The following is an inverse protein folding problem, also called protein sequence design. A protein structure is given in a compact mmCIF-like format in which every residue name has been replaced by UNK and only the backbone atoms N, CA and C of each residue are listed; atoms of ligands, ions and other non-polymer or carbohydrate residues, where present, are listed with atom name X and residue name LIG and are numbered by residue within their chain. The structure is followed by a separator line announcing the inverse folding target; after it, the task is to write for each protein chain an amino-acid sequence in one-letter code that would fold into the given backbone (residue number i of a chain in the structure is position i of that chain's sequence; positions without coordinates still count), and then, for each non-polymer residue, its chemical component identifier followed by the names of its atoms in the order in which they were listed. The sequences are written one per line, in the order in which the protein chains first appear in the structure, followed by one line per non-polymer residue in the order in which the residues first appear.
data_IF_359308859423
#
_entry.id   IF_359308859423
#
_cell.length_a   1.000
_cell.length_b   1.000
_cell.length_c   1.000
_cell.angle_alpha   90.00
_cell.angle_beta   90.00
_cell.angle_gamma   90.00
#
_symmetry.space_group_name_H-M   'P 1'
#
loop_
_entity.id
_entity.type
_entity.pdbx_description
1 polymer ?
#
# COMPACT_ATOMS: atom_id res chain seq x y z
N UNK A 1 7.97 -0.80 25.27
CA UNK A 1 7.82 -1.62 24.38
C UNK A 1 7.90 -2.98 24.12
N UNK A 2 7.27 -4.07 23.41
CA UNK A 2 7.36 -5.48 23.84
C UNK A 2 8.95 -5.65 23.26
N UNK A 3 9.47 -5.32 21.96
CA UNK A 3 10.94 -5.48 21.92
C UNK A 3 12.39 -4.86 22.54
N UNK A 4 11.70 -4.27 23.91
CA UNK A 4 12.84 -4.50 25.30
C UNK A 4 13.13 -5.22 26.10
N UNK A 5 11.60 -6.42 26.20
CA UNK A 5 11.82 -7.73 27.18
C UNK A 5 11.62 -8.97 26.27
N UNK A 6 12.18 -8.57 24.85
CA UNK A 6 12.57 -10.14 24.21
C UNK A 6 12.82 -11.17 25.26
N UNK A 7 14.38 -10.38 25.71
CA UNK A 7 14.95 -11.27 26.14
C UNK A 7 14.09 -12.39 27.78
N UNK A 8 13.05 -11.98 28.08
CA UNK A 8 11.89 -12.80 28.88
C UNK A 8 11.23 -13.53 28.02
N UNK A 9 11.09 -13.79 26.96
CA UNK A 9 10.58 -15.09 26.14
C UNK A 9 11.54 -15.79 25.71
N UNK A 10 12.70 -15.10 25.56
CA UNK A 10 14.09 -16.11 24.83
C UNK A 10 13.68 -17.74 24.97
N UNK A 11 13.66 -17.98 25.78
CA UNK A 11 14.09 -19.59 25.93
C UNK A 11 12.61 -20.48 26.26
N UNK A 12 11.59 -19.70 25.67
CA UNK A 12 10.39 -20.59 25.27
C UNK A 12 10.47 -20.99 24.06
N UNK A 13 10.07 -22.48 23.45
CA UNK A 13 9.80 -23.40 22.20
C UNK A 13 8.79 -22.10 20.86
N UNK A 14 9.34 -21.76 20.42
CA UNK A 14 8.19 -21.25 19.37
C UNK A 14 7.00 -22.32 18.89
N UNK A 15 7.64 -23.31 18.19
CA UNK A 15 6.22 -24.34 17.84
C UNK A 15 5.11 -23.99 19.08
N UNK A 16 5.70 -24.98 20.02
CA UNK A 16 4.97 -25.27 21.26
C UNK A 16 3.93 -23.62 21.61
N UNK A 17 4.33 -22.79 21.43
CA UNK A 17 3.72 -21.15 21.92
C UNK A 17 3.04 -20.88 20.70
N UNK A 18 3.16 -21.24 19.51
CA UNK A 18 2.86 -20.30 18.72
C UNK A 18 1.21 -21.78 18.07
N UNK A 19 0.95 -22.94 18.61
CA UNK A 19 0.35 -23.23 18.29
C UNK A 19 -0.60 -24.18 19.90
N UNK A 20 -0.06 -23.19 20.81
CA UNK A 20 -0.86 -22.89 21.94
C UNK A 20 -2.52 -22.55 21.70
N UNK A 21 -3.70 -23.14 22.21
CA UNK A 21 -5.44 -22.87 22.12
C UNK A 21 -4.82 -21.62 22.59
N UNK A 22 -4.36 -21.44 23.68
CA UNK A 22 -4.74 -19.83 24.63
C UNK A 22 -4.30 -18.76 23.72
N UNK A 23 -3.00 -18.51 23.68
CA UNK A 23 -2.10 -17.96 22.45
C UNK A 23 -2.74 -17.96 21.35
N UNK A 24 -3.11 -18.57 20.19
CA UNK A 24 -3.70 -18.47 19.43
C UNK A 24 -4.88 -17.61 20.01
N UNK A 25 -6.19 -17.77 20.92
CA UNK A 25 -7.41 -17.34 21.28
C UNK A 25 -6.75 -15.93 21.47
N UNK A 26 -5.91 -15.93 22.19
CA UNK A 26 -5.21 -14.09 22.82
C UNK A 26 -4.75 -13.66 21.33
N UNK A 27 -3.63 -14.26 20.54
CA UNK A 27 -3.60 -13.38 19.03
C UNK A 27 -4.66 -13.08 18.19
N UNK A 28 -5.76 -13.67 18.08
CA UNK A 28 -7.09 -13.06 17.57
C UNK A 28 -7.60 -12.22 17.61
N UNK A 29 -7.72 -12.05 19.65
CA UNK A 29 -8.22 -10.91 20.26
C UNK A 29 -7.43 -9.77 19.86
N UNK A 30 -5.62 -9.87 20.08
CA UNK A 30 -5.07 -8.97 19.45
C UNK A 30 -5.44 -8.31 18.30
N UNK A 31 -5.25 -9.43 17.25
CA UNK A 31 -5.48 -8.45 15.97
C UNK A 31 -7.33 -7.85 15.65
N UNK A 32 -7.91 -8.37 16.75
CA UNK A 32 -9.55 -7.13 16.77
C UNK A 32 -8.64 -5.67 17.54
N UNK A 33 -8.00 -5.83 18.43
CA UNK A 33 -7.74 -4.66 19.54
C UNK A 33 -6.82 -3.55 17.78
N UNK A 34 -5.96 -4.07 17.15
CA UNK A 34 -5.09 -3.94 16.32
C UNK A 34 -6.28 -3.19 14.96
N UNK A 35 -7.03 -4.09 14.55
CA UNK A 35 -7.54 -3.61 13.23
C UNK A 35 -8.79 -3.03 13.67
N UNK A 36 -9.72 -3.59 14.22
CA UNK A 36 -11.08 -3.05 14.67
C UNK A 36 -11.18 -2.19 15.90
N UNK A 37 -10.20 -2.02 16.42
CA UNK A 37 -9.92 -0.96 18.17
C UNK A 37 -11.42 -1.99 18.92
N UNK A 38 -11.20 -3.07 18.82
CA UNK A 38 -11.58 -3.81 20.03
C UNK A 38 -10.82 -4.18 20.67
N UNK A 39 -11.41 -3.68 22.51
CA UNK A 39 -10.56 -3.68 23.29
C UNK A 39 -10.61 -4.90 24.27
N UNK A 40 -11.43 -6.14 24.20
CA UNK A 40 -11.50 -6.69 24.64
C UNK A 40 -10.07 -7.97 24.79
N UNK A 41 -9.06 -7.95 23.67
CA UNK A 41 -7.92 -8.63 24.40
C UNK A 41 -7.48 -7.97 25.23
N UNK A 42 -7.52 -6.92 26.21
CA UNK A 42 -6.79 -6.47 27.59
C UNK A 42 -8.24 -7.56 28.30
N UNK A 43 -9.50 -7.62 28.45
CA UNK A 43 -9.79 -8.26 29.48
C UNK A 43 -9.78 -9.41 29.20
N UNK A 44 -9.41 -10.22 28.15
CA UNK A 44 -9.24 -11.80 28.03
C UNK A 44 -8.06 -12.08 28.55
N UNK A 45 -6.79 -10.77 28.28
CA UNK A 45 -5.35 -11.19 29.24
C UNK A 45 -5.07 -10.92 31.19
N UNK A 46 -6.53 -10.19 31.52
CA UNK A 46 -6.52 -9.63 32.70
C UNK A 46 -7.54 -11.02 33.21
N UNK A 47 -8.01 -11.23 32.51
CA UNK A 47 -8.81 -12.75 32.37
C UNK A 47 -8.17 -13.79 33.64
N UNK A 48 -6.67 -14.15 32.94
CA UNK A 48 -5.85 -14.96 33.07
C UNK A 48 -5.21 -14.90 34.75
N UNK A 49 -5.49 -15.99 35.41
CA UNK A 49 -5.31 -15.88 36.88
C UNK A 49 -4.04 -16.32 37.29
N UNK A 50 -2.90 -15.99 37.68
CA UNK A 50 -1.58 -16.47 38.30
C UNK A 50 -0.92 -16.76 37.00
N UNK A 51 -1.08 -15.67 36.25
CA UNK A 51 -0.10 -15.79 34.77
C UNK A 51 0.47 -14.22 35.01
N UNK A 52 2.02 -14.02 34.46
CA UNK A 52 2.30 -12.52 34.31
C UNK A 52 2.22 -11.54 33.40
N UNK A 53 1.15 -11.39 33.18
CA UNK A 53 0.45 -10.53 32.12
C UNK A 53 1.70 -10.03 31.03
N UNK A 54 2.16 -9.25 31.44
CA UNK A 54 3.16 -8.48 30.96
C UNK A 54 4.29 -9.45 29.90
N UNK A 55 5.00 -10.54 30.68
CA UNK A 55 5.12 -11.78 29.88
C UNK A 55 4.30 -11.99 28.67
N UNK A 56 3.12 -12.50 29.31
CA UNK A 56 2.25 -12.84 28.22
C UNK A 56 1.77 -11.95 26.86
N UNK A 57 2.13 -10.40 27.52
CA UNK A 57 1.56 -9.64 26.41
C UNK A 57 2.67 -9.38 25.64
N UNK A 58 4.16 -9.61 26.05
CA UNK A 58 5.04 -9.53 25.37
C UNK A 58 5.07 -11.04 24.39
N UNK A 59 4.50 -11.85 24.55
CA UNK A 59 5.24 -13.19 24.03
C UNK A 59 3.70 -12.91 22.47
N UNK A 60 2.34 -12.78 22.94
CA UNK A 60 1.26 -12.49 21.96
C UNK A 60 1.72 -11.36 20.76
N UNK A 61 2.60 -10.19 21.74
CA UNK A 61 2.93 -9.25 20.48
C UNK A 61 4.06 -9.73 19.60
N UNK A 62 5.19 -10.47 20.12
CA UNK A 62 6.03 -11.34 19.04
C UNK A 62 5.28 -12.44 18.51
N UNK A 63 4.87 -13.56 18.87
CA UNK A 63 4.21 -14.39 17.78
C UNK A 63 3.06 -13.50 17.16
N UNK A 64 2.73 -12.78 16.83
CA UNK A 64 1.66 -12.04 16.04
C UNK A 64 2.59 -11.40 14.73
N UNK A 65 3.84 -10.44 15.38
CA UNK A 65 4.51 -10.05 14.68
C UNK A 65 4.97 -10.71 13.29
N UNK A 66 5.38 -12.03 13.69
CA UNK A 66 6.02 -13.17 13.15
C UNK A 66 5.23 -13.69 12.32
N UNK A 67 3.52 -14.12 12.24
CA UNK A 67 2.72 -14.38 12.12
C UNK A 67 2.40 -13.56 10.31
N UNK A 68 2.31 -12.30 10.96
CA UNK A 68 2.32 -11.15 9.97
C UNK A 68 3.11 -10.78 9.09
N UNK A 69 4.14 -10.60 9.10
CA UNK A 69 5.48 -10.33 8.76
C UNK A 69 5.45 -11.31 7.76
N UNK A 70 4.55 -12.53 7.66
CA UNK A 70 4.77 -13.64 6.17
C UNK A 70 3.40 -13.24 5.50
N UNK A 71 2.57 -12.30 5.47
CA UNK A 71 1.32 -12.16 5.20
C UNK A 71 1.11 -11.00 4.37
N UNK A 72 0.14 -11.03 3.11
CA UNK A 72 0.35 -9.66 2.41
C UNK A 72 -0.09 -8.31 3.60
N UNK A 73 -0.45 -8.42 5.02
CA UNK A 73 -1.23 -7.41 5.99
C UNK A 73 -0.07 -6.63 6.77
N UNK A 74 1.52 -6.81 6.31
CA UNK A 74 2.27 -6.68 7.33
C UNK A 74 2.58 -4.79 7.08
N UNK A 75 2.07 -4.21 6.17
CA UNK A 75 2.04 -2.68 6.27
C UNK A 75 1.12 -2.27 6.83
N UNK A 76 -0.21 -2.70 6.87
CA UNK A 76 -0.90 -2.44 7.96
C UNK A 76 -1.42 -2.11 8.81
N UNK A 77 -1.07 -3.77 9.26
CA UNK A 77 -0.44 -4.03 10.99
C UNK A 77 0.52 -2.98 11.37
N UNK A 78 1.89 -2.65 10.67
CA UNK A 78 2.72 -1.78 11.47
C UNK A 78 2.09 -0.62 11.74
N UNK A 79 1.19 0.18 10.39
CA UNK A 79 0.82 1.37 10.75
C UNK A 79 -0.09 1.15 12.00
N UNK A 80 -1.06 0.60 12.13
CA UNK A 80 -2.31 0.68 13.28
C UNK A 80 -1.65 0.30 14.81
N UNK A 81 -0.76 -0.54 14.45
CA UNK A 81 0.26 -1.28 15.86
C UNK A 81 1.05 0.66 16.10
N UNK A 82 1.95 1.49 15.40
CA UNK A 82 2.03 2.68 16.11
C UNK A 82 1.07 3.28 16.11
N UNK A 83 -0.13 3.74 15.26
CA UNK A 83 -1.26 4.58 15.59
C UNK A 83 -1.73 4.19 17.02
N UNK A 84 -2.07 2.75 17.25
CA UNK A 84 -2.10 2.46 19.07
C UNK A 84 -1.47 2.41 20.14
N UNK A 85 0.05 2.50 20.10
CA UNK A 85 1.25 2.35 20.70
C UNK A 85 1.95 3.66 20.87
N UNK A 86 1.98 4.27 20.07
CA UNK A 86 2.88 5.86 20.20
C UNK A 86 2.32 6.39 21.33
N UNK A 87 1.43 6.57 22.21
CA UNK A 87 1.71 7.21 23.97
C UNK A 87 2.46 6.53 24.39
N UNK A 88 2.96 5.58 24.96
CA UNK A 88 3.70 4.96 25.43
C UNK A 88 5.10 5.21 25.03
N UNK A 89 5.48 5.06 24.00
CA UNK A 89 6.60 5.88 23.38
C UNK A 89 6.99 7.47 23.60
N UNK A 90 5.54 8.22 23.12
CA UNK A 90 5.73 9.73 23.03
C UNK A 90 5.92 9.92 24.93
N UNK A 91 5.44 9.56 25.53
CA UNK A 91 5.55 9.72 27.04
C UNK A 91 6.73 9.86 27.75
N UNK A 92 7.65 8.72 27.35
CA UNK A 92 9.29 8.96 27.88
C UNK A 92 10.14 9.35 26.76
N UNK A 93 9.83 10.40 25.42
CA UNK A 93 10.44 10.74 24.16
C UNK A 93 10.64 12.29 25.42
N UNK A 94 12.20 13.08 25.15
CA UNK A 94 12.55 14.21 25.53
C UNK A 94 11.61 15.39 24.67
N UNK A 95 11.84 16.57 24.65
CA UNK A 95 11.25 17.75 23.63
C UNK A 95 12.61 17.96 22.59
N UNK A 96 13.89 17.82 23.21
CA UNK A 96 14.77 17.57 22.43
C UNK A 96 15.85 16.19 21.81
N UNK A 97 16.00 15.88 20.86
CA UNK A 97 17.05 14.86 20.73
C UNK A 97 18.17 14.67 19.91
N UNK A 98 19.06 13.99 19.79
CA UNK A 98 20.12 14.24 19.34
C UNK A 98 19.72 14.14 17.76
N UNK A 99 20.70 15.55 16.33
CA UNK A 99 20.19 14.94 15.45
C UNK A 99 20.18 13.57 14.53
N UNK A 100 21.37 12.85 14.85
CA UNK A 100 21.36 11.68 14.10
C UNK A 100 20.11 10.81 14.72
N UNK A 101 20.00 10.96 16.07
CA UNK A 101 18.60 9.97 16.35
C UNK A 101 17.59 9.98 15.38
N UNK A 102 17.25 11.90 15.44
CA UNK A 102 16.34 12.38 14.49
C UNK A 102 16.78 11.38 12.90
N UNK A 103 17.63 11.72 12.37
CA UNK A 103 17.77 11.12 10.91
C UNK A 103 17.43 9.62 10.79
N UNK A 104 18.54 8.94 11.94
CA UNK A 104 17.81 7.69 11.64
C UNK A 104 16.46 7.47 11.36
N UNK A 105 15.42 7.78 11.80
CA UNK A 105 14.26 7.79 12.00
C UNK A 105 13.46 8.72 10.74
N UNK A 106 13.87 10.04 10.98
CA UNK A 106 12.99 10.74 9.68
C UNK A 106 13.35 10.33 8.49
N UNK A 107 14.80 10.37 8.35
CA UNK A 107 14.65 9.76 6.96
C UNK A 107 14.53 8.64 6.09
N UNK A 108 13.81 7.87 7.01
CA UNK A 108 12.91 6.64 6.63
C UNK A 108 11.34 7.22 6.76
N UNK A 109 11.19 8.62 7.05
CA UNK A 109 9.66 8.59 7.11
C UNK A 109 8.98 9.81 5.87
N UNK A 110 8.25 8.95 5.45
CA UNK A 110 7.46 9.54 4.61
C UNK A 110 6.52 10.76 4.41
N UNK A 111 7.08 11.45 6.03
CA UNK A 111 6.03 12.39 7.01
C UNK A 111 6.90 14.11 6.18
N UNK A 112 6.34 15.00 5.75
CA UNK A 112 7.26 15.98 5.29
C UNK A 112 7.30 16.87 6.51
N UNK A 113 6.45 16.47 7.94
CA UNK A 113 6.67 17.02 9.17
C UNK A 113 7.89 17.02 9.91
N UNK A 114 8.59 15.87 9.52
CA UNK A 114 9.70 15.34 9.65
C UNK A 114 10.91 15.75 9.06
N UNK A 115 11.04 16.70 7.86
CA UNK A 115 11.89 16.97 6.87
C UNK A 115 13.04 17.71 8.02
N UNK A 116 13.71 17.49 7.94
CA UNK A 116 15.10 18.02 9.20
C UNK A 116 14.96 19.73 8.42
N UNK A 117 15.16 20.08 7.25
CA UNK A 117 14.67 21.45 7.34
C UNK A 117 13.66 22.43 7.57
N UNK A 118 12.88 21.68 8.20
CA UNK A 118 11.61 22.32 8.59
C UNK A 118 11.68 22.27 10.57
N UNK A 119 12.54 21.56 11.32
CA UNK A 119 12.95 21.55 12.47
C UNK A 119 14.01 22.55 12.93
N UNK A 120 13.52 22.72 14.22
CA UNK A 120 14.40 23.84 14.78
C UNK A 120 15.52 23.01 15.33
N UNK A 121 16.42 23.41 14.93
CA UNK A 121 18.15 22.85 14.98
C UNK A 121 19.00 23.82 16.48
N UNK A 122 19.27 23.45 17.32
CA UNK A 122 20.45 24.04 18.22
C UNK A 122 21.33 23.11 18.90
N UNK A 123 22.91 23.57 18.54
CA UNK A 123 23.80 22.39 18.81
C UNK A 123 24.04 20.96 18.98
N UNK A 124 23.52 20.92 17.64
CA UNK A 124 23.47 19.04 17.33
C UNK A 124 21.88 18.22 17.89
N UNK A 125 21.08 18.79 18.20
CA UNK A 125 19.73 18.92 18.80
C UNK A 125 18.30 19.08 17.92
N UNK A 126 17.45 18.59 17.86
CA UNK A 126 16.63 18.78 17.07
C UNK A 126 15.15 18.55 17.92
N UNK A 127 14.60 19.91 17.78
CA UNK A 127 13.43 20.48 18.93
C UNK A 127 12.06 19.92 18.23
N UNK A 128 11.55 18.42 18.95
CA UNK A 128 10.41 17.53 18.36
C UNK A 128 9.59 18.02 19.03
N UNK A 129 9.19 19.15 20.16
CA UNK A 129 8.01 19.26 20.75
C UNK A 129 6.56 18.85 19.55
N UNK A 130 6.88 20.10 18.67
CA UNK A 130 5.32 19.90 17.65
C UNK A 130 5.39 19.12 16.91
N UNK A 131 6.33 18.04 16.65
CA UNK A 131 6.24 16.69 15.52
C UNK A 131 6.05 15.45 16.94
N UNK A 132 6.66 15.62 18.22
CA UNK A 132 6.28 14.61 18.92
C UNK A 132 5.51 13.27 18.65
N UNK A 133 4.01 13.38 18.88
CA UNK A 133 3.25 12.47 18.58
C UNK A 133 3.96 11.81 17.15
N UNK A 134 4.02 12.68 15.73
CA UNK A 134 4.09 12.27 14.54
C UNK A 134 5.54 11.15 14.71
N UNK A 135 6.77 12.06 15.23
CA UNK A 135 7.94 11.38 15.51
C UNK A 135 7.72 9.79 16.27
N UNK A 136 7.22 10.06 17.44
CA UNK A 136 6.98 8.69 17.93
C UNK A 136 6.28 7.33 17.27
N UNK A 137 4.94 7.90 16.31
CA UNK A 137 4.76 6.72 15.18
C UNK A 137 5.71 6.46 14.33
N UNK A 138 6.22 6.84 13.66
CA UNK A 138 7.58 6.98 12.81
C UNK A 138 8.79 6.17 13.94
N UNK A 139 9.27 6.50 14.88
CA UNK A 139 10.00 5.57 15.64
C UNK A 139 9.67 4.13 16.01
N UNK A 140 8.07 3.81 16.25
CA UNK A 140 7.55 2.63 15.98
C UNK A 140 7.34 1.63 14.85
N UNK A 141 6.89 2.58 13.81
CA UNK A 141 7.27 2.38 12.32
C UNK A 141 7.99 1.25 11.63
N UNK A 142 9.40 2.60 12.03
CA UNK A 142 10.62 2.10 11.64
C UNK A 142 10.88 0.84 12.10
N UNK A 143 10.80 0.66 13.52
CA UNK A 143 11.35 -0.32 14.32
C UNK A 143 10.86 -1.93 13.73
N UNK A 144 9.55 -1.88 13.81
CA UNK A 144 8.81 -2.93 13.33
C UNK A 144 9.07 -3.14 11.99
N UNK A 145 9.04 -2.27 11.15
CA UNK A 145 9.75 -2.72 9.49
C UNK A 145 11.00 -3.43 9.43
N UNK A 146 12.00 -2.80 10.80
CA UNK A 146 13.61 -3.63 10.89
C UNK A 146 13.41 -5.09 11.07
N UNK A 147 12.23 -5.19 12.25
CA UNK A 147 11.88 -6.66 12.86
C UNK A 147 11.34 -7.51 11.42
N UNK A 148 10.54 -6.83 10.75
CA UNK A 148 9.91 -7.40 9.84
C UNK A 148 10.83 -8.25 8.57
N UNK A 149 11.57 -7.06 7.86
CA UNK A 149 12.54 -7.29 7.22
C UNK A 149 13.79 -8.74 7.60
N UNK A 150 14.01 -8.11 9.05
CA UNK A 150 14.73 -9.68 9.96
C UNK A 150 13.91 -10.94 9.50
N UNK A 151 12.54 -10.44 10.14
CA UNK A 151 12.04 -12.07 10.46
C UNK A 151 11.95 -12.74 8.79
N UNK A 152 11.36 -11.75 7.87
CA UNK A 152 11.34 -12.20 6.25
C UNK A 152 12.66 -12.56 5.46
N UNK A 153 14.12 -12.37 6.26
CA UNK A 153 15.29 -12.58 5.79
C UNK A 153 15.72 -14.55 6.59
N UNK A 154 14.53 -14.76 6.94
CA UNK A 154 14.78 -16.38 7.48
C UNK A 154 13.40 -16.94 6.69
N UNK A 155 13.64 -18.33 5.86
CA UNK A 155 12.43 -18.77 5.39
C UNK A 155 12.17 -19.03 6.84
N UNK A 156 10.36 -19.17 6.90
CA UNK A 156 9.68 -20.07 7.66
C UNK A 156 9.81 -21.30 7.94
N UNK A 157 10.13 -22.31 8.73
CA UNK A 157 10.12 -23.81 8.41
C UNK A 157 8.90 -24.51 7.88
N UNK A 158 8.70 -25.49 7.20
CA UNK A 158 7.78 -26.30 6.75
C UNK A 158 6.45 -26.47 7.77
N UNK A 159 6.91 -26.88 8.33
CA UNK A 159 5.84 -27.10 9.71
C UNK A 159 5.52 -25.66 10.31
N UNK A 160 5.98 -24.87 10.15
CA UNK A 160 5.00 -23.49 11.07
C UNK A 160 4.14 -23.41 9.25
N UNK A 161 4.89 -22.80 8.38
CA UNK A 161 4.03 -22.59 7.03
C UNK A 161 2.80 -23.71 6.77
N UNK A 162 3.39 -24.89 6.99
CA UNK A 162 1.74 -25.93 6.51
C UNK A 162 0.68 -26.06 7.73
N UNK A 163 1.06 -25.39 9.13
CA UNK A 163 0.51 -25.63 10.38
C UNK A 163 -1.13 -24.90 10.51
N UNK A 164 -2.06 -25.89 10.75
CA UNK A 164 -3.50 -25.40 10.45
C UNK A 164 -4.18 -24.48 11.49
N UNK A 165 -3.79 -24.49 12.38
CA UNK A 165 -3.56 -23.24 13.48
C UNK A 165 -3.40 -21.69 13.00
N UNK A 166 -1.95 -22.09 12.48
CA UNK A 166 -1.19 -20.87 11.36
C UNK A 166 -2.35 -20.43 10.44
N UNK A 167 -2.64 -21.18 9.56
CA UNK A 167 -3.63 -21.05 8.13
C UNK A 167 -4.93 -20.17 8.94
N UNK A 168 -5.17 -20.76 9.82
CA UNK A 168 -6.94 -20.13 10.42
C UNK A 168 -6.54 -19.28 11.11
N UNK A 169 -5.03 -18.53 11.80
CA UNK A 169 -5.16 -17.15 11.96
C UNK A 169 -5.16 -16.50 10.54
N UNK A 170 -4.13 -16.78 9.54
CA UNK A 170 -4.23 -16.14 8.84
C UNK A 170 -5.72 -15.38 7.96
N UNK A 171 -6.38 -16.88 7.89
CA UNK A 171 -7.76 -16.58 6.98
C UNK A 171 -8.67 -15.50 7.92
N UNK A 172 -8.50 -15.78 9.35
CA UNK A 172 -9.46 -14.95 10.41
C UNK A 172 -8.54 -13.40 10.17
N UNK A 173 -7.41 -13.57 9.75
CA UNK A 173 -6.44 -12.05 9.58
C UNK A 173 -7.49 -11.01 8.18
N UNK A 174 -7.38 -12.24 7.35
CA UNK A 174 -8.60 -11.57 6.01
C UNK A 174 -10.25 -11.42 6.21
N UNK A 175 -10.58 -12.14 6.83
CA UNK A 175 -11.52 -11.65 7.68
C UNK A 175 -12.29 -10.77 8.30
N UNK A 176 -10.98 -9.86 8.84
CA UNK A 176 -11.30 -8.82 9.83
C UNK A 176 -10.76 -7.68 9.19
N UNK A 177 -9.87 -7.62 8.05
CA UNK A 177 -9.20 -6.53 7.45
C UNK A 177 -9.71 -6.24 6.31
N UNK A 178 -11.11 -5.34 6.44
CA UNK A 178 -11.49 -4.69 5.01
C UNK A 178 -10.75 -2.95 4.61
N UNK A 179 -10.43 -2.93 3.37
CA UNK A 179 -9.74 -1.79 3.04
C UNK A 179 -11.48 -1.11 3.01
N UNK A 180 -11.98 -0.66 3.57
CA UNK A 180 -12.94 0.83 3.61
C UNK A 180 -13.06 1.54 3.27
N UNK A 181 -13.83 2.40 2.61
CA UNK A 181 -13.79 3.54 2.77
C UNK A 181 -13.40 3.99 0.98
N UNK A 182 -12.52 2.75 -0.11
CA UNK A 182 -12.90 3.47 -1.20
C UNK A 182 -13.85 3.29 -1.93
N UNK A 183 -14.47 4.27 -2.58
CA UNK A 183 -15.91 3.98 -3.37
C UNK A 183 -14.93 3.39 -4.68
N UNK A 184 -16.25 2.32 -4.89
CA UNK A 184 -16.40 1.41 -6.07
C UNK A 184 -15.43 2.30 -7.62
N UNK A 185 -15.28 3.26 -7.35
CA UNK A 185 -15.33 4.85 -8.58
C UNK A 185 -16.05 4.30 -9.89
N UNK A 186 -15.56 4.52 -11.00
CA UNK A 186 -16.75 4.70 -12.14
C UNK A 186 -16.19 3.26 -13.01
N UNK A 187 -17.50 2.47 -13.42
CA UNK A 187 -17.61 1.14 -13.89
C UNK A 187 -17.86 1.53 -15.38
N UNK A 188 -17.74 0.64 -16.76
CA UNK A 188 -18.03 0.42 -17.54
C UNK A 188 -18.89 -0.52 -18.01
N UNK A 189 -19.48 -0.75 -18.88
CA UNK A 189 -19.95 -2.22 -19.15
C UNK A 189 -20.32 -2.38 -20.78
N UNK A 190 -19.27 -3.35 -21.21
CA UNK A 190 -19.69 -3.56 -22.85
C UNK A 190 -18.37 -3.11 -24.21
N UNK A 191 -17.64 -2.08 -23.66
CA UNK A 191 -17.02 -1.22 -24.16
C UNK A 191 -15.88 -2.04 -25.20
N UNK A 192 -16.27 -1.86 -26.41
CA UNK A 192 -15.17 -2.53 -27.15
C UNK A 192 -14.68 -1.25 -28.53
N UNK A 193 -13.32 -1.08 -28.70
CA UNK A 193 -13.22 -0.39 -30.12
C UNK A 193 -11.89 0.52 -29.11
N UNK A 194 -11.32 1.31 -30.18
CA UNK A 194 -10.05 2.23 -29.95
C UNK A 194 -10.31 3.52 -28.90
N UNK A 195 -9.22 3.45 -27.54
CA UNK A 195 -9.52 4.66 -26.57
C UNK A 195 -9.01 5.85 -27.59
N UNK A 196 -9.58 6.58 -27.62
CA UNK A 196 -8.73 8.34 -28.44
C UNK A 196 -7.97 8.93 -27.24
N UNK A 197 -6.98 9.02 -27.36
CA UNK A 197 -5.49 9.77 -26.65
C UNK A 197 -6.76 10.90 -25.25
N UNK A 198 -7.56 11.72 -26.30
CA UNK A 198 -8.07 12.54 -25.49
C UNK A 198 -9.27 12.18 -23.99
N UNK A 199 -9.42 11.01 -23.98
CA UNK A 199 -10.47 10.40 -23.17
C UNK A 199 -9.43 9.91 -21.70
N UNK A 200 -8.20 9.87 -21.98
CA UNK A 200 -7.07 9.23 -21.04
C UNK A 200 -7.11 10.94 -20.21
N UNK A 201 -7.03 10.79 -18.82
CA UNK A 201 -6.85 11.92 -17.90
C UNK A 201 -5.69 12.74 -17.93
N UNK A 202 -5.63 14.30 -17.85
CA UNK A 202 -4.68 15.01 -18.03
C UNK A 202 -3.35 14.22 -17.54
N UNK A 203 -3.07 13.99 -15.74
CA UNK A 203 -1.68 13.27 -15.92
C UNK A 203 -1.19 12.19 -16.42
N UNK A 204 -1.89 11.24 -17.15
CA UNK A 204 -1.63 10.28 -18.07
C UNK A 204 -0.78 10.75 -19.34
N UNK A 205 -1.89 11.79 -19.67
CA UNK A 205 -1.07 12.32 -21.05
C UNK A 205 -0.66 13.20 -21.49
N UNK A 206 -0.13 13.94 -20.11
CA UNK A 206 1.25 14.80 -19.75
C UNK A 206 2.44 13.63 -19.64
N UNK A 207 2.04 12.06 -19.22
CA UNK A 207 3.48 11.41 -19.04
C UNK A 207 3.63 10.97 -20.70
N UNK A 208 2.87 10.71 -21.43
CA UNK A 208 2.79 9.97 -22.75
C UNK A 208 3.37 10.90 -23.66
N UNK A 209 3.22 12.42 -23.46
CA UNK A 209 3.91 13.73 -24.03
C UNK A 209 5.23 13.60 -23.70
N UNK A 210 5.57 13.27 -22.09
CA UNK A 210 6.97 13.31 -22.24
C UNK A 210 7.94 12.42 -22.60
N UNK A 211 7.32 11.21 -22.71
CA UNK A 211 7.95 10.14 -23.33
C UNK A 211 7.77 10.41 -24.38
N UNK A 212 7.08 10.85 -25.58
CA UNK A 212 7.09 10.73 -26.96
C UNK A 212 7.84 12.01 -27.24
N UNK A 213 8.03 13.01 -26.72
CA UNK A 213 8.88 14.37 -26.79
C UNK A 213 10.42 14.26 -26.78
N UNK A 214 10.61 12.55 -26.50
CA UNK A 214 12.02 12.38 -25.55
C UNK A 214 12.58 12.46 -23.91
N UNK A 215 11.60 13.10 -23.70
CA UNK A 215 11.55 13.37 -21.80
C UNK A 215 12.38 12.50 -21.11
N UNK A 216 12.36 12.42 -19.90
CA UNK A 216 12.62 11.35 -19.02
C UNK A 216 11.94 11.74 -17.66
N UNK A 217 10.73 10.99 -17.69
CA UNK A 217 10.05 11.01 -16.67
C UNK A 217 10.27 10.23 -15.68
N UNK A 218 9.83 10.59 -14.52
CA UNK A 218 10.38 9.86 -13.33
C UNK A 218 10.03 8.37 -13.16
N UNK A 219 10.98 7.23 -12.09
CA UNK A 219 10.45 5.99 -12.03
C UNK A 219 9.29 5.35 -11.93
N UNK A 220 8.55 6.36 -10.74
CA UNK A 220 7.31 6.57 -10.47
C UNK A 220 5.71 7.09 -11.80
N UNK A 221 6.25 7.62 -12.83
CA UNK A 221 5.52 8.24 -13.52
C UNK A 221 5.75 6.99 -14.58
N UNK A 222 6.49 6.64 -15.03
CA UNK A 222 6.90 5.49 -15.86
C UNK A 222 5.77 4.20 -15.60
N UNK A 223 6.34 3.92 -14.00
CA UNK A 223 5.36 2.84 -13.34
C UNK A 223 3.91 2.78 -13.73
N UNK A 224 3.10 4.26 -13.42
CA UNK A 224 2.17 4.81 -13.36
C UNK A 224 1.35 4.85 -14.41
N UNK A 225 2.17 4.99 -15.50
CA UNK A 225 1.62 4.99 -16.99
C UNK A 225 1.76 4.06 -17.64
N UNK A 226 2.39 2.53 -16.85
CA UNK A 226 2.71 1.94 -17.98
C UNK A 226 1.61 0.50 -17.40
N UNK A 227 1.48 0.90 -16.31
CA UNK A 227 0.27 0.11 -15.29
C UNK A 227 -1.18 0.38 -15.71
N UNK A 228 -1.43 1.48 -15.94
CA UNK A 228 -2.63 2.61 -16.32
C UNK A 228 -2.63 2.31 -17.93
N UNK A 229 -2.02 2.32 -18.67
CA UNK A 229 -2.40 2.08 -20.17
C UNK A 229 -2.47 0.51 -20.34
N UNK A 230 -1.90 -0.47 -19.72
CA UNK A 230 -2.20 -1.75 -19.79
C UNK A 230 -4.23 -2.31 -18.98
N UNK A 231 -3.99 -1.61 -18.07
CA UNK A 231 -5.45 -1.64 -17.48
C UNK A 231 -6.51 -0.84 -18.38
N UNK A 232 -6.22 -0.06 -18.93
CA UNK A 232 -7.35 0.85 -19.70
C UNK A 232 -7.26 -0.08 -21.34
N UNK A 233 -6.35 -0.64 -21.80
CA UNK A 233 -6.85 -1.41 -22.64
C UNK A 233 -7.29 -2.41 -22.65
N UNK A 234 -6.98 -3.05 -21.49
CA UNK A 234 -7.28 -4.63 -21.35
C UNK A 234 -8.66 -4.97 -20.01
N UNK A 235 -8.68 -4.29 -19.19
CA UNK A 235 -9.70 -4.06 -18.05
C UNK A 235 -9.31 -2.68 -17.49
N UNK A 236 -10.61 -1.61 -17.86
CA UNK A 236 -10.63 -0.34 -17.27
C UNK A 236 -11.33 -0.42 -15.85
N UNK A 237 -11.87 -1.47 -15.62
CA UNK A 237 -12.70 -1.92 -14.28
C UNK A 237 -11.80 -1.42 -13.56
N UNK A 238 -10.64 -2.26 -13.54
CA UNK A 238 -9.78 -2.95 -12.68
C UNK A 238 -9.52 -1.72 -11.34
N UNK A 239 -9.47 -1.95 -10.38
CA UNK A 239 -9.34 -1.33 -9.35
C UNK A 239 -7.93 -1.67 -8.00
N UNK A 240 -7.36 -1.03 -7.31
CA UNK A 240 -6.49 -1.58 -6.58
C UNK A 240 -7.18 -2.68 -5.52
N UNK A 241 -8.53 -1.67 -5.09
CA UNK A 241 -9.33 -2.62 -4.10
C UNK A 241 -10.79 -2.88 -4.46
N UNK A 242 -11.21 -3.85 -4.72
CA UNK A 242 -12.39 -4.47 -5.34
C UNK A 242 -13.13 -5.19 -3.57
N UNK A 243 -14.70 -4.65 -3.24
CA UNK A 243 -15.29 -5.62 -2.51
C UNK A 243 -14.42 -5.66 -0.80
N UNK A 244 -13.52 -4.51 -0.72
CA UNK A 244 -12.72 -4.27 0.83
C UNK A 244 -11.29 -5.13 0.44
N UNK A 245 -11.19 -5.38 -0.47
CA UNK A 245 -9.89 -6.37 -0.58
C UNK A 245 -8.98 -5.69 -1.78
N UNK A 246 -7.61 -6.31 -1.17
CA UNK A 246 -6.53 -5.59 -2.37
C UNK A 246 -6.55 -6.97 -3.50
N UNK A 247 -7.07 -6.20 -4.31
CA UNK A 247 -6.85 -7.28 -5.98
C UNK A 247 -5.62 -7.47 -6.21
N UNK A 248 -5.28 -8.99 -6.42
CA UNK A 248 -3.91 -10.02 -6.21
C UNK A 248 -3.98 -10.57 -8.02
N UNK A 249 -4.02 -9.75 -8.89
CA UNK A 249 -4.35 -10.44 -10.37
C UNK A 249 -2.86 -9.89 -11.11
N UNK A 250 -2.90 -10.96 -12.00
CA UNK A 250 -1.25 -10.92 -13.09
C UNK A 250 -1.93 -10.27 -14.77
N UNK A 251 -1.03 -10.39 -14.95
CA UNK A 251 -1.47 -9.70 -17.19
C UNK A 251 -2.48 -11.22 -17.63
N UNK A 252 -1.96 -12.04 -17.40
CA UNK A 252 -2.24 -13.40 -17.65
C UNK A 252 -4.03 -13.47 -17.23
N UNK A 253 -4.09 -12.92 -15.97
CA UNK A 253 -5.69 -13.07 -15.46
C UNK A 253 -6.74 -12.10 -16.31
N UNK A 254 -6.20 -11.24 -17.09
CA UNK A 254 -6.62 -10.35 -18.26
C UNK A 254 -6.86 -10.15 -19.50
N UNK A 255 -5.67 -10.29 -20.03
CA UNK A 255 -5.56 -10.27 -21.43
C UNK A 255 -4.74 -11.72 -21.90
N UNK A 256 -4.63 -12.65 -23.27
CA UNK A 256 -4.07 -13.47 -23.44
C UNK A 256 -2.51 -13.68 -23.77
N UNK A 257 -1.49 -13.98 -23.62
CA UNK A 257 -0.18 -14.26 -23.81
C UNK A 257 0.41 -13.28 -24.89
N UNK A 258 -0.50 -13.57 -26.43
CA UNK A 258 -0.13 -12.79 -27.40
C UNK A 258 -0.58 -11.14 -27.28
N UNK A 259 -1.62 -10.97 -26.67
CA UNK A 259 -1.86 -10.17 -26.68
C UNK A 259 -0.99 -8.85 -25.94
N UNK A 260 -0.38 -9.51 -25.00
CA UNK A 260 0.13 -8.78 -23.86
C UNK A 260 1.66 -8.50 -24.37
N UNK A 261 2.37 -9.71 -25.09
CA UNK A 261 3.70 -9.51 -25.84
C UNK A 261 3.34 -8.01 -26.46
N UNK A 262 2.30 -8.24 -27.60
CA UNK A 262 2.04 -6.85 -28.91
C UNK A 262 2.05 -5.50 -27.69
N UNK A 263 1.02 -6.07 -26.60
CA UNK A 263 1.37 -4.45 -25.65
C UNK A 263 2.85 -4.44 -25.24
N UNK A 264 3.48 -5.22 -24.85
CA UNK A 264 4.80 -5.27 -24.39
C UNK A 264 5.72 -4.69 -25.92
N UNK A 265 5.94 -4.73 -26.78
CA UNK A 265 6.75 -4.11 -28.08
C UNK A 265 5.85 -2.63 -28.34
N UNK A 266 4.73 -2.25 -28.40
CA UNK A 266 3.93 -1.61 -28.57
C UNK A 266 4.23 -0.46 -27.80
N UNK A 267 4.55 -0.23 -26.04
CA UNK A 267 4.97 0.12 -24.80
C UNK A 267 6.79 0.54 -25.16
N UNK A 268 7.21 -0.62 -25.50
CA UNK A 268 8.82 -0.63 -25.92
C UNK A 268 9.02 0.70 -26.83
N UNK A 269 8.46 0.11 -27.90
CA UNK A 269 8.22 1.17 -28.93
C UNK A 269 8.02 3.13 -28.60
N UNK A 270 7.37 3.08 -28.38
CA UNK A 270 6.90 4.24 -27.74
C UNK A 270 7.90 4.71 -26.26
N UNK A 271 8.73 3.66 -25.83
CA UNK A 271 9.81 4.38 -24.84
C UNK A 271 11.00 4.86 -25.59
N UNK A 272 11.34 4.21 -26.85
CA UNK A 272 12.32 4.42 -27.85
C UNK A 272 13.08 5.74 -27.76
N UNK A 273 11.77 7.09 -27.34
CA UNK A 273 12.54 8.03 -27.41
C UNK A 273 13.18 8.94 -26.04
N UNK A 274 13.25 7.75 -25.33
CA UNK A 274 13.34 8.69 -23.50
C UNK A 274 15.06 8.51 -23.47
N UNK A 275 15.96 8.99 -23.04
CA UNK A 275 17.07 9.87 -23.07
C UNK A 275 17.90 8.24 -22.24
N UNK A 276 17.42 7.42 -21.21
CA UNK A 276 17.90 6.21 -20.96
C UNK A 276 16.96 4.99 -20.89
N UNK A 277 17.01 5.01 -22.46
CA UNK A 277 16.45 3.79 -22.90
C UNK A 277 17.30 2.60 -23.31
N UNK A 278 16.55 1.69 -22.91
CA UNK A 278 17.38 0.38 -22.86
C UNK A 278 15.71 -0.74 -23.18
N UNK A 279 15.88 -1.60 -24.14
CA UNK A 279 14.73 -2.32 -25.00
C UNK A 279 14.79 -2.99 -23.83
N UNK A 280 15.22 -4.16 -23.39
CA UNK A 280 15.60 -5.39 -22.18
C UNK A 280 14.96 -4.98 -20.71
N UNK A 281 15.85 -3.64 -20.31
CA UNK A 281 15.27 -3.40 -19.23
C UNK A 281 14.00 -2.66 -19.00
N UNK A 282 13.46 -1.95 -20.43
CA UNK A 282 12.19 -1.42 -20.66
C UNK A 282 11.52 -2.74 -20.48
N UNK A 283 11.26 -3.75 -20.87
CA UNK A 283 10.71 -4.96 -21.18
C UNK A 283 10.10 -5.31 -20.07
N UNK A 284 11.57 -5.74 -19.04
CA UNK A 284 11.70 -6.44 -17.90
C UNK A 284 10.79 -5.57 -17.01
N UNK A 285 11.32 -4.34 -17.25
CA UNK A 285 10.42 -3.33 -16.06
C UNK A 285 8.65 -3.39 -16.02
N UNK A 286 8.55 -3.46 -17.41
CA UNK A 286 7.11 -3.20 -18.06
C UNK A 286 6.58 -4.75 -17.80
N UNK A 287 7.17 -5.87 -17.35
CA UNK A 287 6.78 -7.41 -17.22
C UNK A 287 6.44 -7.48 -15.88
N UNK A 288 7.31 -6.88 -14.91
CA UNK A 288 7.50 -6.88 -13.64
C UNK A 288 6.07 -6.01 -13.17
N UNK A 289 5.71 -4.95 -13.45
CA UNK A 289 4.82 -4.11 -13.05
C UNK A 289 3.55 -4.13 -13.42
N UNK A 290 3.37 -5.29 -14.59
CA UNK A 290 1.99 -6.11 -15.37
C UNK A 290 1.77 -7.29 -14.36
N UNK A 291 2.80 -7.89 -13.66
CA UNK A 291 2.84 -9.04 -13.34
C UNK A 291 2.37 -10.06 -14.76
N UNK A 292 3.62 -10.13 -15.51
CA UNK A 292 3.89 -11.22 -16.65
C UNK A 292 5.54 -11.46 -15.96
N UNK A 293 5.53 -12.90 -16.32
CA UNK A 293 6.73 -13.45 -16.43
C UNK A 293 7.92 -13.11 -15.17
N UNK A 294 7.65 -12.61 -14.54
CA UNK A 294 8.51 -11.77 -13.47
C UNK A 294 7.92 -11.66 -12.35
N UNK A 295 6.82 -11.06 -12.03
CA UNK A 295 5.97 -10.99 -11.05
C UNK A 295 4.80 -11.52 -11.19
N UNK A 296 3.33 -12.32 -10.43
CA UNK A 296 2.35 -12.81 -10.15
C UNK A 296 1.23 -11.92 -10.12
N UNK A 297 1.31 -10.18 -9.83
CA UNK A 297 0.15 -9.27 -9.72
C UNK A 297 0.66 -8.11 -10.21
N UNK A 298 -0.40 -7.06 -10.76
CA UNK A 298 -0.13 -6.05 -11.02
C UNK A 298 0.31 -4.96 -10.03
N UNK A 299 1.32 -3.97 -10.13
CA UNK A 299 1.99 -3.14 -9.32
C UNK A 299 0.69 -2.10 -9.35
N UNK A 300 -0.87 -1.85 -8.68
CA UNK A 300 -1.48 -0.66 -9.25
C UNK A 300 -1.48 0.48 -9.37
N UNK A 301 -2.04 0.96 -10.01
CA UNK A 301 -1.96 2.59 -10.51
C UNK A 301 -2.06 3.14 -8.91
N UNK A 302 -1.79 4.23 -8.85
CA UNK A 302 -1.80 5.38 -7.41
C UNK A 302 -3.36 5.82 -7.43
N UNK A 303 -3.96 5.87 -6.43
CA UNK A 303 -5.18 6.84 -6.74
C UNK A 303 -5.16 7.91 -6.87
N UNK A 304 -6.05 8.95 -7.34
CA UNK A 304 -5.54 10.96 -7.40
C UNK A 304 -5.12 11.35 -6.08
N UNK A 305 -5.68 11.27 -5.27
CA UNK A 305 -4.84 11.92 -3.81
C UNK A 305 -3.46 11.81 -4.21
N UNK A 306 -2.63 10.39 -4.25
CA UNK A 306 -1.57 9.83 -3.94
C UNK A 306 -0.74 10.94 -5.34
N UNK A 307 -1.19 10.94 -6.58
CA UNK A 307 -0.73 11.65 -7.27
C UNK A 307 -0.69 13.27 -6.77
N UNK A 308 -1.50 14.08 -6.21
CA UNK A 308 -1.70 15.22 -5.65
C UNK A 308 -0.40 15.22 -4.42
N UNK A 309 -0.70 14.21 -3.53
CA UNK A 309 0.58 14.37 -2.24
C UNK A 309 1.14 13.10 -2.40
N UNK A 310 2.65 13.24 -3.40
CA UNK A 310 2.85 12.30 -3.86
C UNK A 310 4.46 11.95 -3.19
N UNK A 311 4.33 12.73 -2.14
CA UNK A 311 5.63 12.57 -1.39
C UNK A 311 7.07 12.45 -2.10
N UNK A 312 7.36 13.58 -2.87
CA UNK A 312 8.30 13.38 -3.58
C UNK A 312 8.99 12.48 -5.15
N UNK A 313 7.61 11.39 -5.25
CA UNK A 313 7.34 10.38 -6.34
C UNK A 313 7.88 11.14 -7.83
N UNK A 314 7.69 12.68 -7.86
CA UNK A 314 7.43 13.14 -9.49
C UNK A 314 6.01 13.23 -9.92
N UNK A 315 5.08 12.11 -9.35
CA UNK A 315 3.80 12.25 -9.94
C UNK A 315 3.14 13.73 -10.12
N UNK A 316 3.49 14.54 -8.68
CA UNK A 316 2.45 15.74 -8.66
C UNK A 316 3.10 16.47 -9.78
N UNK A 317 4.06 16.85 -10.53
CA UNK A 317 4.10 17.23 -11.63
C UNK A 317 3.62 17.25 -12.63
N UNK A 318 2.97 15.95 -12.90
CA UNK A 318 2.10 15.86 -14.08
C UNK A 318 0.28 16.07 -13.64
N UNK A 319 0.20 16.42 -12.15
CA UNK A 319 -1.34 16.00 -11.80
C UNK A 319 -1.67 17.82 -12.10
N UNK A 320 -2.43 17.39 -13.25
CA UNK A 320 -2.60 18.99 -13.79
C UNK A 320 -4.78 18.56 -13.51
N UNK A 321 -5.34 18.48 -12.62
CA UNK A 321 -6.54 18.37 -12.63
C UNK A 321 -7.45 19.30 -13.37
N UNK A 322 -8.38 18.75 -14.42
CA UNK A 322 -9.70 19.56 -15.16
C UNK A 322 -10.74 19.30 -14.33
N UNK A 323 -11.78 19.75 -15.54
CA UNK A 323 -13.42 19.99 -14.78
C UNK A 323 -13.73 18.23 -14.13
N UNK A 324 -13.30 17.58 -14.91
CA UNK A 324 -14.08 16.39 -15.14
C UNK A 324 -12.93 15.96 -13.46
N UNK A 325 -11.97 16.14 -13.89
CA UNK A 325 -11.00 15.36 -12.23
C UNK A 325 -11.70 15.93 -11.01
N UNK A 326 -12.42 17.32 -11.13
CA UNK A 326 -13.08 18.84 -10.20
C UNK A 326 -14.35 17.86 -9.64
N UNK A 327 -15.11 16.82 -10.17
CA UNK A 327 -16.53 16.60 -10.10
C UNK A 327 -16.51 16.14 -8.96
N UNK A 328 -17.53 16.88 -8.45
CA UNK A 328 -18.31 16.11 -6.81
C UNK A 328 -19.65 15.67 -6.81
N UNK A 329 -20.15 14.75 -6.11
CA UNK A 329 -20.99 14.10 -6.09
C UNK A 329 -22.01 15.16 -4.95
N UNK A 330 -23.61 14.72 -4.81
CA UNK A 330 -24.03 14.99 -4.17
C UNK A 330 -23.87 15.13 -2.53
N UNK A 331 -22.79 14.38 -2.09
CA UNK A 331 -22.29 14.53 -0.72
C UNK A 331 -20.79 15.42 -0.57
N UNK A 332 -20.28 16.25 -1.54
CA UNK A 332 -19.16 16.53 -1.50
C UNK A 332 -18.04 16.17 -1.94
N UNK A 333 -18.10 14.81 -1.97
CA UNK A 333 -17.01 13.51 -2.15
C UNK A 333 -16.49 13.80 -4.02
N UNK A 334 -14.98 13.68 -3.90
CA UNK A 334 -14.82 13.26 -5.72
C UNK A 334 -15.58 12.13 -6.29
N UNK A 335 -15.72 12.96 -7.12
CA UNK A 335 -16.64 11.33 -8.17
C UNK A 335 -15.38 10.70 -8.33
N UNK A 336 -14.03 11.47 -9.10
CA UNK A 336 -13.01 10.91 -9.85
C UNK A 336 -11.84 10.49 -8.53
N UNK A 337 -11.46 9.15 -8.23
CA UNK A 337 -10.91 8.81 -7.53
C UNK A 337 -9.73 8.58 -7.74
N UNK A 338 -9.70 7.81 -8.87
CA UNK A 338 -8.60 7.11 -9.41
C UNK A 338 -8.75 7.74 -11.31
N UNK A 339 -7.50 7.16 -11.55
CA UNK A 339 -6.94 7.38 -13.40
C UNK A 339 -7.86 7.17 -14.27
N UNK A 340 -8.33 5.40 -13.58
CA UNK A 340 -9.20 4.75 -14.37
C UNK A 340 -11.01 4.90 -14.50
N UNK A 341 -11.10 5.56 -13.23
CA UNK A 341 -12.66 6.48 -13.22
C UNK A 341 -12.95 7.50 -14.32
N UNK A 342 -11.44 8.39 -14.58
CA UNK A 342 -11.85 9.64 -15.56
C UNK A 342 -11.92 8.82 -16.96
N UNK A 343 -10.87 7.87 -17.15
CA UNK A 343 -11.72 7.37 -19.00
C UNK A 343 -12.66 6.58 -18.94
N UNK A 344 -13.36 5.63 -17.40
CA UNK A 344 -14.72 5.12 -17.76
C UNK A 344 -15.80 6.11 -17.55
N UNK A 345 -15.36 7.72 -16.96
CA UNK A 345 -16.53 8.58 -17.29
C UNK A 345 -16.67 8.56 -18.43
N UNK A 346 -15.50 8.99 -19.69
CA UNK A 346 -15.42 9.47 -21.11
C UNK A 346 -16.12 8.26 -21.76
N UNK A 347 -15.53 7.03 -21.20
CA UNK A 347 -15.95 5.69 -22.41
C UNK A 347 -17.80 5.91 -21.94
N UNK A 348 -18.33 6.04 -20.40
CA UNK A 348 -20.01 5.83 -20.29
C UNK A 348 -20.57 6.97 -20.86
N UNK A 349 -19.84 8.27 -20.99
CA UNK A 349 -20.50 9.42 -21.70
C UNK A 349 -20.21 9.47 -23.51
N UNK A 350 -19.35 8.20 -23.86
CA UNK A 350 -19.56 8.08 -25.28
C UNK A 350 -21.07 7.27 -25.38
N UNK A 351 -21.05 6.01 -24.82
CA UNK A 351 -21.90 5.17 -24.88
C UNK A 351 -23.08 5.66 -24.73
N UNK A 352 -23.48 6.38 -24.14
CA UNK A 352 -24.87 7.24 -23.66
C UNK A 352 -25.19 8.17 -24.74
N UNK A 353 -24.21 8.85 -25.46
CA UNK A 353 -24.51 9.35 -26.53
C UNK A 353 -24.68 8.74 -27.95
N UNK A 354 -23.99 7.72 -28.00
CA UNK A 354 -24.83 6.43 -29.13
C UNK A 354 -25.56 6.04 -29.16
N UNK A 355 -26.48 5.40 -27.66
CA UNK A 355 -27.54 5.44 -27.81
C UNK A 355 -28.68 6.51 -27.63
N UNK A 356 -28.58 7.79 -27.21
CA UNK A 356 -29.29 8.87 -27.45
C UNK A 356 -29.79 9.22 -29.22
N UNK A 357 -28.64 8.24 -30.06
CA UNK A 357 -29.01 9.02 -31.49
C UNK A 357 -29.65 7.88 -32.30
N UNK A 358 -29.04 6.27 -31.48
CA UNK A 358 -29.92 5.23 -31.88
C UNK A 358 -31.62 6.01 -31.80
N UNK A 359 -32.04 6.22 -30.38
CA UNK A 359 -33.44 6.10 -29.90
C UNK A 359 -34.15 7.05 -30.76
N UNK A 360 -33.30 8.32 -31.58
CA UNK A 360 -33.53 9.35 -32.69
C UNK A 360 -34.09 8.87 -33.45
N UNK A 361 -33.19 7.88 -34.28
CA UNK A 361 -33.04 7.30 -35.72
C UNK A 361 -34.36 6.29 -35.82
#
# INVERSE_FOLDING_TARGET
MFWENLNKIKDLDFFDEITDNHNIKLIKYFLKYIFKDDDSYHELLNAYIGIDKEFKNILINYLTLIIIANTKYYNLYIKKYAEKNYKDVMNKLPNEISIWEFIDTASLSRNNDLHLERMDLDKGFVNIYRVKKTYAIELIRVKLKEMVERIKSYELPKEVKNNEKIKDIITFIGSIVKFEGIAEGIKISGFKGDIPKEWHPPCIRGILEDILSGGSPSHYARRSFVVYWFCAKFNPNLRPIENGELVNIGALDIAKDNEIEDFLNEIVAMFNTVGDFDADKTKYYISHNIGYKVANHITHCEYCKNWKEDGGKGLSYYCKPDDICRMKNKNGKPVIIHPLDYLCYNINKYQNSKKEKKEKK
#
